data_IF_576630937745
#
_entry.id   IF_576630937745
#
_cell.length_a   1.000
_cell.length_b   1.000
_cell.length_c   1.000
_cell.angle_alpha   90.00
_cell.angle_beta   90.00
_cell.angle_gamma   90.00
#
_symmetry.space_group_name_H-M   'P 1'
#
loop_
_entity.id
_entity.type
_entity.pdbx_description
1 polymer ?
#
# COMPACT_ATOMS: atom_id res chain seq x y z
N UNK A 1 -0.32 -19.39 1.63
CA UNK A 1 -1.28 -17.77 1.24
C UNK A 1 -0.52 -17.65 0.06
N UNK A 2 -1.34 -16.78 -0.74
CA UNK A 2 -0.70 -16.17 -2.71
C UNK A 2 -0.70 -14.83 -2.00
N UNK A 3 0.56 -14.02 -2.75
CA UNK A 3 0.71 -12.78 -3.09
C UNK A 3 0.44 -12.25 -4.52
N UNK A 4 -0.57 -11.38 -4.76
CA UNK A 4 -0.95 -10.48 -5.79
C UNK A 4 0.04 -9.59 -5.82
N UNK A 5 0.67 -9.34 -6.87
CA UNK A 5 1.53 -8.19 -7.21
C UNK A 5 1.37 -7.48 -8.64
N UNK A 6 0.67 -6.41 -8.16
CA UNK A 6 0.86 -5.68 -9.95
C UNK A 6 1.89 -4.92 -10.33
N UNK A 7 1.77 -5.20 -11.52
CA UNK A 7 3.15 -5.23 -12.37
C UNK A 7 2.91 -3.78 -13.07
N UNK A 8 3.98 -3.14 -12.72
CA UNK A 8 3.67 -1.65 -13.33
C UNK A 8 4.61 -1.35 -14.92
N UNK A 9 4.57 -1.23 -15.82
CA UNK A 9 5.18 -1.16 -17.03
C UNK A 9 4.60 -0.56 -18.22
N UNK A 10 4.83 -0.16 -19.16
CA UNK A 10 4.41 1.22 -20.34
C UNK A 10 4.42 0.02 -21.65
N UNK A 11 3.47 -0.46 -21.08
CA UNK A 11 2.55 -1.70 -22.35
C UNK A 11 3.65 -2.31 -22.85
N UNK A 12 5.20 -1.98 -23.33
CA UNK A 12 5.93 -2.51 -23.63
C UNK A 12 7.10 -3.30 -23.31
N UNK A 13 8.36 -2.39 -21.99
CA UNK A 13 8.85 -2.63 -21.19
C UNK A 13 8.31 -2.55 -19.64
N UNK A 14 8.84 -3.67 -19.07
CA UNK A 14 8.35 -4.21 -17.77
C UNK A 14 9.27 -2.83 -16.53
N UNK A 15 9.10 -2.10 -15.56
CA UNK A 15 9.48 -1.32 -15.17
C UNK A 15 10.22 -2.31 -13.98
N UNK A 16 11.09 -2.02 -13.58
CA UNK A 16 12.39 -2.27 -12.50
C UNK A 16 11.63 -2.37 -11.25
N UNK A 17 10.71 -1.50 -10.51
CA UNK A 17 9.92 -1.44 -9.67
C UNK A 17 9.23 -2.96 -9.15
N UNK A 18 8.73 -3.26 -10.57
CA UNK A 18 8.13 -4.32 -10.32
C UNK A 18 8.86 -5.90 -9.48
N UNK A 19 9.80 -5.46 -9.91
CA UNK A 19 10.81 -6.51 -9.89
C UNK A 19 11.61 -6.25 -8.17
N UNK A 20 11.66 -5.42 -7.24
CA UNK A 20 11.74 -4.94 -6.04
C UNK A 20 10.29 -5.52 -5.13
N UNK A 21 9.35 -5.54 -5.58
CA UNK A 21 8.20 -5.74 -5.13
C UNK A 21 8.13 -7.29 -5.14
N UNK A 22 8.66 -8.25 -6.15
CA UNK A 22 8.61 -9.47 -6.57
C UNK A 22 9.03 -10.21 -5.32
N UNK A 23 10.79 -9.57 -5.56
CA UNK A 23 11.51 -10.01 -3.94
C UNK A 23 10.77 -10.25 -2.66
N UNK A 24 10.48 -8.76 -2.55
CA UNK A 24 9.70 -8.46 -1.17
C UNK A 24 8.18 -9.50 -0.80
N UNK A 25 8.03 -9.93 -2.20
CA UNK A 25 6.40 -10.86 -2.27
C UNK A 25 6.84 -12.23 -1.99
N UNK A 26 8.40 -12.97 -2.35
CA UNK A 26 8.79 -14.11 -2.08
C UNK A 26 9.11 -13.89 -0.76
N UNK A 27 9.50 -13.26 0.00
CA UNK A 27 9.67 -13.51 1.41
C UNK A 27 8.22 -13.71 2.21
N UNK A 28 6.65 -13.29 1.71
CA UNK A 28 5.77 -13.37 2.68
C UNK A 28 5.15 -15.33 1.83
N UNK A 29 5.18 -15.66 0.52
CA UNK A 29 4.92 -16.99 0.05
C UNK A 29 4.96 -16.81 -1.19
N UNK A 30 4.20 -17.60 -2.07
CA UNK A 30 3.59 -17.95 -3.24
C UNK A 30 2.84 -16.54 -3.96
N UNK A 31 3.79 -15.96 -5.31
CA UNK A 31 4.00 -14.43 -5.77
C UNK A 31 2.76 -14.89 -7.26
N UNK A 32 1.93 -14.71 -7.64
CA UNK A 32 0.86 -14.15 -8.70
C UNK A 32 1.46 -12.72 -9.09
N UNK A 33 2.01 -12.65 -10.74
CA UNK A 33 1.87 -11.32 -11.17
C UNK A 33 0.76 -10.70 -12.07
N UNK A 34 -0.06 -9.70 -12.00
CA UNK A 34 -0.86 -9.04 -12.59
C UNK A 34 -0.65 -8.09 -13.49
N UNK A 35 -0.51 -8.03 -14.79
CA UNK A 35 -0.34 -7.38 -15.69
C UNK A 35 -1.45 -7.02 -16.48
N UNK A 36 -1.76 -5.37 -16.11
CA UNK A 36 -2.82 -5.11 -16.78
C UNK A 36 -2.87 -3.71 -17.69
N UNK A 37 -2.90 -3.86 -19.06
CA UNK A 37 -2.94 -3.13 -20.14
C UNK A 37 -3.07 -3.37 -21.33
N UNK A 38 -2.71 -2.57 -22.40
CA UNK A 38 -3.33 -2.86 -23.99
C UNK A 38 -1.81 -2.86 -24.87
N UNK A 39 -2.13 -4.29 -25.34
CA UNK A 39 -1.07 -5.01 -26.57
C UNK A 39 0.36 -4.86 -25.33
N UNK A 40 0.07 -5.84 -24.02
CA UNK A 40 0.74 -6.31 -23.09
C UNK A 40 1.16 -7.23 -23.23
N UNK A 41 1.34 -8.20 -23.94
CA UNK A 41 1.64 -9.95 -24.07
C UNK A 41 2.83 -9.83 -24.16
N UNK A 42 4.06 -8.76 -24.52
CA UNK A 42 5.60 -9.12 -24.06
C UNK A 42 6.06 -8.70 -22.83
N UNK A 43 5.51 -7.73 -21.79
CA UNK A 43 5.40 -7.72 -20.62
C UNK A 43 4.70 -8.66 -19.71
N UNK A 44 3.77 -9.18 -20.42
CA UNK A 44 3.43 -10.62 -19.47
C UNK A 44 4.21 -12.49 -19.69
N UNK A 45 4.64 -12.07 -20.75
CA UNK A 45 5.85 -13.21 -20.97
C UNK A 45 7.21 -12.98 -20.78
N UNK A 46 8.00 -11.17 -20.36
CA UNK A 46 8.77 -10.73 -19.54
C UNK A 46 8.60 -10.98 -17.91
N UNK A 47 7.23 -11.18 -17.55
CA UNK A 47 6.70 -11.25 -16.19
C UNK A 47 6.89 -12.20 -16.06
N UNK A 48 6.73 -13.56 -16.89
CA UNK A 48 6.85 -15.14 -16.56
C UNK A 48 8.09 -15.42 -16.27
N UNK A 49 9.21 -14.58 -16.85
CA UNK A 49 10.26 -14.83 -17.03
C UNK A 49 11.02 -14.29 -15.39
N UNK A 50 10.72 -13.69 -15.03
CA UNK A 50 10.97 -13.75 -13.22
C UNK A 50 11.14 -14.42 -12.21
N UNK A 51 12.24 -14.72 -11.87
CA UNK A 51 12.13 -15.79 -10.47
C UNK A 51 11.65 -15.54 -10.05
N UNK A 52 11.17 -16.74 -9.19
CA UNK A 52 9.62 -16.93 -8.06
C UNK A 52 7.89 -16.70 -8.36
N UNK A 53 8.06 -16.20 -9.33
CA UNK A 53 6.64 -15.96 -9.90
C UNK A 53 6.46 -17.18 -10.78
N UNK A 54 4.89 -17.53 -9.72
CA UNK A 54 4.16 -19.41 -9.54
C UNK A 54 2.71 -18.81 -10.81
N UNK A 55 2.55 -17.93 -10.63
CA UNK A 55 1.63 -17.79 -11.98
C UNK A 55 1.41 -15.85 -12.36
N UNK A 56 1.41 -15.83 -13.75
CA UNK A 56 1.19 -14.63 -14.46
C UNK A 56 -0.28 -14.31 -14.89
N UNK A 57 -1.25 -13.46 -14.44
CA UNK A 57 -2.23 -12.83 -15.10
C UNK A 57 -2.33 -11.99 -16.34
N UNK A 58 -2.50 -12.01 -16.83
CA UNK A 58 -2.77 -11.30 -18.35
C UNK A 58 -4.27 -10.02 -18.43
N UNK A 59 -4.26 -9.35 -18.34
CA UNK A 59 -5.54 -8.21 -18.43
C UNK A 59 -5.16 -7.63 -19.59
N UNK A 60 -5.94 -7.93 -21.06
CA UNK A 60 -5.38 -6.87 -22.01
C UNK A 60 -6.42 -6.39 -22.54
N UNK A 61 -7.14 -5.10 -22.25
CA UNK A 61 -7.71 -4.60 -22.71
C UNK A 61 -7.89 -3.16 -23.39
N UNK A 62 -8.05 -2.66 -24.15
CA UNK A 62 -8.08 -1.13 -24.84
C UNK A 62 -8.17 0.23 -23.66
N UNK A 63 -9.19 -0.34 -22.26
CA UNK A 63 -9.66 0.62 -21.86
C UNK A 63 -8.41 0.27 -20.64
N UNK A 64 -7.33 -0.55 -20.29
CA UNK A 64 -6.51 -0.35 -19.43
C UNK A 64 -5.45 0.50 -20.13
N UNK A 65 -4.66 0.80 -21.27
CA UNK A 65 -3.87 0.94 -22.21
C UNK A 65 -2.85 2.48 -20.99
N UNK A 66 -3.89 3.48 -19.99
CA UNK A 66 -3.39 4.07 -19.84
C UNK A 66 -3.12 4.00 -18.02
N UNK A 67 -4.47 3.12 -18.00
CA UNK A 67 -3.75 2.44 -16.63
C UNK A 67 -4.38 3.05 -15.06
N UNK A 68 -5.08 3.47 -15.95
CA UNK A 68 -6.32 4.91 -14.75
C UNK A 68 -6.95 3.97 -13.71
N UNK A 69 -6.81 4.79 -12.79
CA UNK A 69 -6.96 4.28 -11.35
C UNK A 69 -8.07 3.35 -10.63
N UNK A 70 -8.92 3.77 -11.19
CA UNK A 70 -10.51 3.38 -11.51
C UNK A 70 -10.46 2.15 -12.23
N UNK A 71 -10.29 1.70 -13.79
CA UNK A 71 -9.78 0.41 -14.09
C UNK A 71 -9.06 -0.68 -13.29
N UNK A 72 -8.08 0.04 -12.94
CA UNK A 72 -6.97 -1.27 -12.18
C UNK A 72 -7.62 -1.25 -10.48
N UNK A 73 -8.26 -0.14 -10.33
CA UNK A 73 -8.70 -0.66 -8.65
C UNK A 73 -9.54 -1.57 -8.89
N UNK A 74 -11.30 -1.43 -9.73
CA UNK A 74 -11.95 -2.39 -10.20
C UNK A 74 -11.18 -3.69 -10.21
N UNK A 75 -10.22 -4.15 -11.09
CA UNK A 75 -10.07 -5.64 -11.37
C UNK A 75 -9.37 -6.15 -9.97
N UNK A 76 -8.20 -5.34 -9.42
CA UNK A 76 -7.59 -5.71 -8.06
C UNK A 76 -8.62 -6.16 -7.12
N UNK A 77 -10.04 -5.73 -7.27
CA UNK A 77 -11.04 -5.90 -5.92
C UNK A 77 -11.67 -7.23 -6.51
N UNK A 78 -11.50 -7.44 -7.99
CA UNK A 78 -12.63 -8.38 -8.20
C UNK A 78 -11.70 -9.65 -8.64
N UNK A 79 -10.55 -9.36 -8.26
CA UNK A 79 -9.44 -10.88 -8.16
C UNK A 79 -9.33 -10.67 -6.38
N UNK A 80 -9.41 -9.63 -5.43
CA UNK A 80 -9.12 -9.96 -4.06
C UNK A 80 -9.18 -10.92 -3.69
N UNK A 81 -10.55 -12.22 -3.73
CA UNK A 81 -11.46 -12.74 -2.54
C UNK A 81 -10.55 -14.20 -2.84
N UNK A 82 -9.53 -14.25 -4.11
CA UNK A 82 -7.94 -15.19 -4.17
C UNK A 82 -6.92 -15.11 -3.81
N UNK A 83 -7.09 -13.74 -3.24
CA UNK A 83 -5.27 -13.71 -2.35
C UNK A 83 -5.52 -12.68 -0.91
N UNK A 84 -4.49 -13.29 -0.38
CA UNK A 84 -4.74 -13.32 0.95
C UNK A 84 -3.55 -11.65 1.42
N UNK A 85 -2.48 -11.45 -0.22
CA UNK A 85 -1.56 -10.15 0.37
C UNK A 85 -1.93 -9.28 -1.33
N UNK A 86 -1.84 -8.19 -1.44
CA UNK A 86 -1.47 -7.25 -2.77
C UNK A 86 -0.93 -6.18 -2.21
N UNK A 87 0.22 -6.80 -3.40
CA UNK A 87 1.35 -5.51 -3.67
C UNK A 87 1.63 -5.03 -4.25
N UNK A 88 1.41 -3.72 -4.51
CA UNK A 88 2.27 -2.92 -5.85
C UNK A 88 3.71 -2.24 -5.62
N UNK A 89 4.30 -1.74 -6.66
CA UNK A 89 5.71 -0.91 -6.36
C UNK A 89 4.90 0.19 -5.82
N UNK A 90 5.73 1.22 -4.85
CA UNK A 90 5.26 2.55 -4.80
C UNK A 90 5.55 3.76 -5.78
N UNK A 91 5.26 3.53 -6.57
CA UNK A 91 5.56 4.29 -7.78
C UNK A 91 4.00 5.66 -7.53
N UNK A 92 4.19 6.51 -8.31
CA UNK A 92 2.89 7.04 -8.52
C UNK A 92 1.69 6.29 -9.05
N UNK A 93 1.78 5.25 -10.03
CA UNK A 93 0.82 4.26 -10.14
C UNK A 93 0.01 3.50 -8.92
N UNK A 94 1.11 3.02 -8.20
CA UNK A 94 0.97 2.08 -6.44
C UNK A 94 0.30 3.02 -5.83
N UNK A 95 0.87 4.19 -5.35
CA UNK A 95 0.42 5.34 -4.09
C UNK A 95 -1.04 5.58 -4.82
N UNK A 96 -1.38 5.66 -6.54
CA UNK A 96 -2.78 6.31 -6.63
C UNK A 96 -4.20 5.23 -6.69
N UNK A 97 -3.74 3.80 -6.88
CA UNK A 97 -4.47 2.45 -6.72
C UNK A 97 -4.22 2.00 -5.62
N UNK A 98 -3.56 1.82 -4.89
CA UNK A 98 -3.63 0.97 -4.01
C UNK A 98 -4.54 1.26 -2.55
N UNK A 99 -4.78 3.22 -2.48
CA UNK A 99 -5.89 3.27 -1.62
C UNK A 99 -7.03 3.13 -1.69
N UNK A 100 -7.05 3.62 -2.45
CA UNK A 100 -8.50 2.80 -3.09
C UNK A 100 -8.92 1.38 -3.12
N UNK A 101 -8.29 0.73 -3.46
CA UNK A 101 -8.27 -0.70 -3.52
C UNK A 101 -8.71 -1.08 -2.00
N UNK A 102 -7.50 -0.87 -0.53
CA UNK A 102 -7.58 -1.17 0.16
C UNK A 102 -9.38 -0.30 1.45
N UNK A 103 -9.54 1.13 1.09
CA UNK A 103 -10.83 1.37 1.05
C UNK A 103 -12.14 0.79 0.92
N UNK A 104 -12.05 -0.14 -0.33
CA UNK A 104 -12.81 -1.08 -0.97
C UNK A 104 -13.45 -2.53 -0.33
N UNK A 105 -11.67 -2.96 0.09
CA UNK A 105 -11.69 -3.93 0.94
C UNK A 105 -12.15 -3.64 2.54
N UNK A 106 -12.09 -2.86 3.31
CA UNK A 106 -12.35 -2.00 4.31
C UNK A 106 -10.66 -2.79 5.02
N UNK A 107 -9.81 -2.36 4.53
CA UNK A 107 -8.35 -2.43 5.13
C UNK A 107 -7.50 -1.53 5.27
N UNK A 108 -6.38 -1.75 6.10
CA UNK A 108 -5.39 -0.59 6.15
C UNK A 108 -4.56 -0.68 5.40
N UNK A 109 -4.23 0.24 4.47
CA UNK A 109 -2.97 0.11 3.63
C UNK A 109 -1.52 0.76 3.84
N UNK A 110 -0.39 -0.27 4.14
CA UNK A 110 0.88 -0.51 4.07
C UNK A 110 1.73 0.54 3.23
N UNK A 111 1.94 1.68 3.29
CA UNK A 111 2.50 2.43 2.13
C UNK A 111 4.44 2.47 1.94
N UNK A 112 5.26 2.45 1.32
CA UNK A 112 6.79 2.75 1.50
C UNK A 112 7.34 1.43 2.54
N UNK A 113 6.92 0.05 2.43
CA UNK A 113 7.77 -0.97 2.94
C UNK A 113 9.28 -0.89 2.98
N UNK A 114 9.73 -0.90 3.62
CA UNK A 114 11.00 -0.97 3.75
C UNK A 114 11.97 -2.69 3.86
N UNK A 115 11.39 -3.65 4.83
CA UNK A 115 11.09 -4.77 4.64
C UNK A 115 10.19 -5.35 5.24
N UNK A 116 10.04 -6.77 4.55
CA UNK A 116 9.11 -7.75 5.20
C UNK A 116 9.85 -8.51 6.13
N UNK A 117 9.60 -8.77 7.94
CA UNK A 117 9.90 -8.99 8.96
C UNK A 117 9.13 -10.60 8.72
N UNK A 118 8.14 -10.53 9.03
CA UNK A 118 7.11 -11.68 8.89
C UNK A 118 6.20 -11.48 8.35
N UNK A 119 5.16 -12.60 7.78
CA UNK A 119 3.76 -13.02 7.58
C UNK A 119 2.90 -11.42 7.58
N UNK A 120 2.80 -10.79 9.14
CA UNK A 120 2.27 -10.03 10.14
C UNK A 120 3.24 -9.02 10.08
N UNK A 121 3.86 -8.48 9.74
CA UNK A 121 5.12 -7.61 10.36
C UNK A 121 6.16 -6.56 9.26
N UNK A 122 6.26 -5.83 9.19
CA UNK A 122 6.45 -5.04 8.14
C UNK A 122 7.34 -3.93 8.88
N UNK A 123 8.48 -3.52 8.30
CA UNK A 123 9.52 -1.94 8.91
C UNK A 123 9.17 -0.54 7.74
N UNK A 124 8.19 0.22 8.16
CA UNK A 124 8.41 1.28 7.51
C UNK A 124 8.61 2.62 7.77
N UNK A 125 9.50 3.25 7.03
CA UNK A 125 10.27 4.50 7.70
C UNK A 125 8.85 5.71 7.77
N UNK A 126 8.86 6.07 9.12
CA UNK A 126 7.64 7.16 9.09
C UNK A 126 8.49 8.82 9.36
N UNK A 127 9.51 8.62 9.32
CA UNK A 127 10.33 10.06 9.61
C UNK A 127 11.55 10.39 8.83
N UNK A 128 11.58 11.44 7.83
CA UNK A 128 12.88 11.43 6.93
C UNK A 128 13.66 12.14 7.49
N UNK A 129 14.94 10.94 7.46
CA UNK A 129 16.31 10.92 7.86
C UNK A 129 16.12 11.34 9.90
N UNK A 130 15.99 10.70 10.57
CA UNK A 130 16.16 10.03 11.86
C UNK A 130 17.04 8.75 12.16
N UNK A 131 17.88 8.49 12.30
CA UNK A 131 18.75 7.15 12.43
C UNK A 131 17.80 6.69 13.82
N UNK A 132 17.25 5.58 12.99
CA UNK A 132 16.30 4.68 14.38
C UNK A 132 17.91 3.74 15.45
N UNK A 133 17.52 3.49 16.67
CA UNK A 133 18.96 2.61 17.44
C UNK A 133 18.72 1.69 17.42
N UNK A 134 19.48 0.58 17.35
CA UNK A 134 20.13 -0.39 16.38
C UNK A 134 18.92 -1.41 17.15
N UNK A 135 17.85 -2.14 16.23
CA UNK A 135 17.48 -3.39 16.37
C UNK A 135 17.66 -4.19 15.01
N UNK A 136 18.86 -4.38 14.48
CA UNK A 136 19.63 -5.72 13.50
C UNK A 136 19.16 -5.39 11.90
N UNK A 137 20.25 -4.34 11.39
CA UNK A 137 20.31 -4.64 9.77
C UNK A 137 19.21 -4.25 9.12
N UNK A 138 19.56 -3.20 7.72
CA UNK A 138 20.41 -2.22 7.24
C UNK A 138 20.73 -2.92 5.21
N UNK A 139 20.27 -2.12 4.83
CA UNK A 139 20.78 -1.63 3.68
C UNK A 139 19.57 -0.68 2.61
N UNK A 140 19.53 0.18 2.44
CA UNK A 140 19.16 0.98 1.12
C UNK A 140 19.50 0.97 -0.24
N UNK A 141 18.35 0.49 -0.95
CA UNK A 141 18.20 1.02 -1.77
C UNK A 141 16.83 0.42 -2.69
N UNK A 142 15.99 1.51 -3.50
CA UNK A 142 15.13 1.51 -4.14
C UNK A 142 13.69 1.26 -4.19
N UNK A 143 12.57 1.26 -4.59
CA UNK A 143 11.18 1.77 -4.25
C UNK A 143 10.38 0.50 -3.55
N UNK A 144 10.46 0.83 -2.10
CA UNK A 144 9.62 -0.03 -1.21
C UNK A 144 7.92 -0.09 -2.04
N UNK A 145 7.25 -1.39 -1.72
CA UNK A 145 6.37 -1.81 -1.94
C UNK A 145 5.53 -1.42 -1.29
N UNK A 146 4.37 -0.76 -1.61
CA UNK A 146 2.68 -0.52 -1.14
C UNK A 146 2.00 -1.94 -0.68
N UNK A 147 1.97 -2.27 0.47
CA UNK A 147 1.20 -3.68 0.76
C UNK A 147 -0.10 -3.24 0.76
N UNK A 148 -1.38 -4.13 0.66
CA UNK A 148 -2.60 -4.39 1.25
C UNK A 148 -2.68 -5.53 1.80
N UNK A 149 -2.43 -5.89 3.40
CA UNK A 149 -3.39 -7.16 3.61
C UNK A 149 -4.69 -7.31 3.92
N UNK A 150 -5.87 -8.00 3.45
CA UNK A 150 -6.56 -8.27 4.54
C UNK A 150 -6.09 -8.95 5.49
N UNK A 151 -6.57 -7.73 6.51
CA UNK A 151 -6.81 -8.76 8.04
C UNK A 151 -7.82 -9.26 8.01
N UNK A 152 -8.31 -10.73 8.18
CA UNK A 152 -9.08 -11.71 8.32
C UNK A 152 -10.31 -10.94 8.87
N UNK A 153 -11.17 -11.07 7.94
CA UNK A 153 -12.48 -10.35 8.65
C UNK A 153 -13.08 -10.97 9.66
N UNK A 154 -12.77 -10.36 10.83
CA UNK A 154 -13.64 -11.04 11.91
C UNK A 154 -15.32 -10.88 11.92
N UNK A 155 -15.56 -12.45 11.28
CA UNK A 155 -16.83 -12.23 10.94
C UNK A 155 -18.00 -11.40 11.95
N UNK A 156 -18.64 -11.56 11.56
CA UNK A 156 -20.37 -10.61 11.63
C UNK A 156 -20.68 -10.50 13.01
N UNK A 157 -20.11 -11.01 13.77
CA UNK A 157 -20.24 -11.23 15.19
C UNK A 157 -19.14 -10.24 16.04
N UNK A 158 -18.22 -9.68 15.55
CA UNK A 158 -16.67 -9.45 16.24
C UNK A 158 -16.99 -7.48 16.37
N UNK A 159 -17.66 -7.04 15.42
CA UNK A 159 -17.66 -5.29 15.03
C UNK A 159 -18.26 -4.93 16.48
N UNK A 160 -18.54 -5.86 17.61
CA UNK A 160 -19.52 -5.42 18.74
C UNK A 160 -18.78 -5.10 19.99
N UNK A 161 -17.38 -5.74 20.08
CA UNK A 161 -16.56 -6.01 21.53
C UNK A 161 -15.36 -5.34 21.42
N UNK A 162 -15.11 -3.84 21.65
CA UNK A 162 -13.84 -3.58 22.26
C UNK A 162 -14.13 -1.77 21.72
N UNK A 163 -15.00 -1.17 22.30
CA UNK A 163 -14.72 0.37 22.24
C UNK A 163 -14.49 0.83 23.84
N UNK A 164 -14.39 -0.06 24.39
CA UNK A 164 -14.07 -0.03 26.24
C UNK A 164 -12.72 0.80 26.74
N UNK A 165 -12.46 1.20 26.39
CA UNK A 165 -11.04 1.80 26.83
C UNK A 165 -10.15 3.18 25.94
N UNK A 166 -10.98 3.48 25.32
CA UNK A 166 -10.65 5.35 25.27
C UNK A 166 -11.62 6.13 26.03
N UNK A 167 -10.52 6.93 27.16
CA UNK A 167 -11.02 7.93 28.24
C UNK A 167 -10.79 9.18 27.05
N UNK A 168 -11.59 9.78 26.27
CA UNK A 168 -10.99 11.20 25.87
C UNK A 168 -10.72 11.93 27.00
N UNK A 169 -9.30 12.43 26.60
CA UNK A 169 -8.61 13.70 27.58
C UNK A 169 -9.33 14.73 27.71
N UNK A 170 -10.49 14.89 29.16
CA UNK A 170 -11.03 15.94 28.57
C UNK A 170 -10.40 17.26 28.97
N UNK A 171 -10.18 18.01 27.50
CA UNK A 171 -9.48 19.67 27.50
C UNK A 171 -10.68 20.16 28.15
N UNK A 172 -10.44 20.88 29.28
CA UNK A 172 -11.06 21.74 29.99
C UNK A 172 -11.70 22.84 29.08
N UNK A 173 -13.04 23.46 28.60
CA UNK A 173 -13.24 24.37 28.28
C UNK A 173 -13.15 25.42 27.92
N UNK A 174 -12.97 25.55 26.58
CA UNK A 174 -12.78 26.56 25.75
C UNK A 174 -13.80 28.21 25.99
N UNK A 175 -14.66 27.89 26.90
CA UNK A 175 -15.90 28.70 27.31
C UNK A 175 -15.79 29.30 27.65
N UNK A 176 -14.22 30.13 28.43
CA UNK A 176 -13.83 31.34 29.32
C UNK A 176 -13.18 32.33 28.79
N UNK A 177 -12.50 32.26 27.74
CA UNK A 177 -12.09 33.13 26.85
C UNK A 177 -12.63 34.40 26.03
N UNK A 178 -13.69 34.25 26.32
CA UNK A 178 -14.21 35.88 26.22
C UNK A 178 -13.88 36.87 27.34
N UNK A 179 -13.27 37.25 27.26
CA UNK A 179 -12.59 38.88 28.28
C UNK A 179 -11.53 39.04 28.18
N UNK A 180 -10.41 38.19 27.44
CA UNK A 180 -9.19 39.07 27.40
C UNK A 180 -9.13 40.11 26.02
N UNK A 181 -9.14 41.67 26.69
CA UNK A 181 -9.13 42.68 25.04
C UNK A 181 -7.79 42.53 24.79
N UNK A 182 -8.64 41.93 23.16
CA UNK A 182 -7.86 42.59 21.91
C UNK A 182 -7.19 44.22 22.20
N UNK A 183 -6.12 44.38 22.92
CA UNK A 183 -5.41 45.99 23.01
C UNK A 183 -4.30 45.67 21.64
N UNK A 184 -4.42 46.46 20.78
CA UNK A 184 -3.49 47.00 19.70
C UNK A 184 -2.48 47.23 20.30
N UNK A 185 -0.76 46.47 19.76
CA UNK A 185 0.09 47.32 20.40
C UNK A 185 0.52 48.31 19.58
N UNK A 186 0.11 49.92 19.68
CA UNK A 186 0.57 51.29 19.67
C UNK A 186 2.10 51.13 19.53
N UNK A 187 3.21 50.88 18.82
CA UNK A 187 4.59 51.37 19.00
C UNK A 187 5.08 52.17 19.97
N UNK A 188 5.91 52.30 20.53
CA UNK A 188 6.76 53.67 21.13
C UNK A 188 7.96 53.72 20.50
N UNK A 189 8.30 55.52 20.56
CA UNK A 189 9.00 56.31 19.91
C UNK A 189 10.55 55.76 19.44
#
# INVERSE_FOLDING_TARGET
>A
MTALVLAEHDNSTLNDATLSTVTAAKALDDVHILVAGHNAASVAEAAAKIDGVTKVLHADAPHYEHRTAEALSALLIGLADGYDSLLAPATTMGKNVMPRVAAALDVTQLSDIIAVENATTFKRPIYAAMPLPPWKHRIAKRSSPCAVRPLKKPGPRAARLRWKQWKPLQIPNLRNLSGRNCRNPTAPN
#
